data_IF_769950825786
#
_entry.id   IF_769950825786
#
_cell.length_a   1.000
_cell.length_b   1.000
_cell.length_c   1.000
_cell.angle_alpha   90.00
_cell.angle_beta   90.00
_cell.angle_gamma   90.00
#
_symmetry.space_group_name_H-M   'P 1'
#
loop_
_entity.id
_entity.type
_entity.pdbx_description
1 polymer ?
#
# COMPACT_ATOMS: atom_id res chain seq x y z
N UNK A 1 -7.48 -7.59 -5.69
CA UNK A 1 -6.19 -8.07 -6.19
C UNK A 1 -5.44 -8.52 -5.14
N UNK A 2 -4.69 -7.30 -5.19
CA UNK A 2 -3.77 -7.09 -3.94
C UNK A 2 -3.55 -7.70 -2.75
N UNK A 3 -5.24 -8.06 -2.28
CA UNK A 3 -5.34 -8.66 -1.21
C UNK A 3 -5.68 -9.86 -1.18
N UNK A 4 -5.15 -10.57 -2.48
CA UNK A 4 -5.17 -11.95 -2.77
C UNK A 4 -3.90 -12.61 -2.75
N UNK A 5 -2.59 -11.82 -3.05
CA UNK A 5 -1.17 -11.71 -2.86
C UNK A 5 -0.83 -11.41 -1.45
N UNK A 6 -1.09 -10.48 -1.04
CA UNK A 6 -0.50 -10.17 0.29
C UNK A 6 -1.26 -9.95 1.47
N UNK A 7 -0.81 -10.39 2.30
CA UNK A 7 -1.39 -10.19 3.66
C UNK A 7 -1.18 -8.76 4.68
N UNK A 8 -2.39 -8.01 4.55
CA UNK A 8 -2.42 -6.93 5.56
C UNK A 8 -1.87 -6.65 6.25
N UNK A 9 -1.12 -6.03 7.17
CA UNK A 9 -0.72 -5.60 8.56
C UNK A 9 -1.25 -4.60 8.64
N UNK A 10 -1.28 -3.61 8.54
CA UNK A 10 -1.71 -2.19 9.15
C UNK A 10 -2.12 -1.12 7.36
N UNK A 11 -3.30 -0.27 7.76
CA UNK A 11 -3.55 0.44 6.78
C UNK A 11 -3.09 1.57 7.07
N UNK A 12 -3.11 2.62 6.78
CA UNK A 12 -2.74 4.09 6.35
C UNK A 12 -3.42 4.91 5.62
N UNK A 13 -3.94 6.26 5.91
CA UNK A 13 -4.32 7.23 5.06
C UNK A 13 -3.78 7.91 4.67
N UNK A 14 -3.30 8.80 3.22
CA UNK A 14 -2.80 9.88 2.89
C UNK A 14 -3.22 10.52 2.01
N UNK A 15 -3.07 11.68 2.24
CA UNK A 15 -3.72 13.00 1.06
C UNK A 15 -2.55 12.18 -0.66
N UNK A 16 -3.45 12.84 -1.61
CA UNK A 16 -2.35 12.65 -2.78
C UNK A 16 -2.45 14.15 -3.82
N UNK A 17 -1.21 14.20 -3.51
CA UNK A 17 -0.92 15.85 -4.96
C UNK A 17 -1.60 15.78 -6.06
N UNK A 18 -2.46 16.03 -6.13
CA UNK A 18 -3.10 15.94 -7.89
C UNK A 18 -3.56 17.33 -8.24
N UNK A 19 -3.32 17.38 -9.60
CA UNK A 19 -3.78 18.43 -10.54
C UNK A 19 -5.02 18.48 -10.93
N UNK A 20 -5.99 19.92 -10.94
CA UNK A 20 -7.48 19.68 -11.32
C UNK A 20 -8.26 19.27 -12.20
N UNK A 21 -7.43 18.81 -13.31
CA UNK A 21 -7.65 17.98 -14.29
C UNK A 21 -7.57 16.58 -13.64
N UNK A 22 -7.06 16.04 -12.90
CA UNK A 22 -6.97 14.67 -12.30
C UNK A 22 -8.24 14.66 -11.21
N UNK A 23 -8.07 15.56 -10.52
CA UNK A 23 -9.58 15.28 -9.52
C UNK A 23 -11.14 15.06 -10.18
N UNK A 24 -10.65 16.14 -11.53
CA UNK A 24 -12.20 15.81 -12.31
C UNK A 24 -12.02 14.51 -12.78
N UNK A 25 -11.16 13.72 -13.39
CA UNK A 25 -11.20 12.81 -14.03
C UNK A 25 -11.55 11.94 -12.93
N UNK A 26 -11.03 11.63 -11.73
CA UNK A 26 -11.51 10.79 -10.61
C UNK A 26 -12.90 11.37 -10.21
N UNK A 27 -13.51 12.16 -10.08
CA UNK A 27 -14.73 12.24 -10.03
C UNK A 27 -15.83 11.26 -11.46
N UNK A 28 -14.89 11.46 -12.50
CA UNK A 28 -15.81 10.44 -13.59
C UNK A 28 -15.51 9.03 -13.56
N UNK A 29 -14.60 8.37 -12.69
CA UNK A 29 -14.26 7.08 -12.73
C UNK A 29 -12.99 6.64 -13.16
N UNK A 30 -12.73 7.71 -13.40
CA UNK A 30 -11.29 7.51 -14.87
C UNK A 30 -10.15 6.91 -13.74
N UNK A 31 -9.96 6.81 -12.66
CA UNK A 31 -8.94 6.46 -11.96
C UNK A 31 -8.43 4.79 -11.74
N UNK A 32 -7.49 4.14 -11.80
CA UNK A 32 -7.18 2.96 -11.56
C UNK A 32 -6.02 2.70 -10.76
N UNK A 33 -5.78 1.71 -10.03
CA UNK A 33 -5.05 1.74 -8.84
C UNK A 33 -4.98 0.46 -8.97
N UNK A 34 -4.95 -0.30 -9.75
CA UNK A 34 -5.10 -2.19 -9.63
C UNK A 34 -3.07 -2.36 -10.03
N UNK A 35 -2.68 -1.40 -10.53
CA UNK A 35 -1.01 -1.53 -10.99
C UNK A 35 -0.08 -1.05 -9.76
N UNK A 36 -0.90 -0.19 -9.40
CA UNK A 36 -0.14 0.72 -8.80
C UNK A 36 0.61 0.23 -7.36
N UNK A 37 1.63 0.59 -6.79
CA UNK A 37 2.29 0.32 -5.50
C UNK A 37 2.52 1.81 -4.85
N UNK A 38 3.17 1.78 -3.46
CA UNK A 38 3.32 2.89 -2.69
C UNK A 38 5.22 2.62 -2.49
N UNK A 39 5.70 3.32 -2.67
CA UNK A 39 6.95 3.64 -2.49
C UNK A 39 7.62 4.71 -1.52
N UNK A 40 8.99 5.07 -1.05
CA UNK A 40 9.73 5.74 -0.41
C UNK A 40 11.07 6.25 -2.18
N UNK A 41 10.92 7.39 -2.35
CA UNK A 41 11.97 7.99 -2.64
C UNK A 41 12.56 9.09 -1.91
N UNK A 42 13.84 8.77 -1.18
CA UNK A 42 14.12 9.34 -0.30
C UNK A 42 13.55 9.78 1.24
N UNK A 43 12.76 10.72 1.48
CA UNK A 43 12.19 10.59 2.82
C UNK A 43 10.59 10.67 2.64
N UNK A 44 10.33 10.97 1.26
CA UNK A 44 8.48 10.84 0.57
C UNK A 44 7.92 9.96 0.41
N UNK A 45 6.70 9.86 0.53
CA UNK A 45 6.26 8.64 0.01
C UNK A 45 5.10 9.10 -1.57
N UNK A 46 5.42 7.55 -2.51
CA UNK A 46 4.70 8.28 -3.57
C UNK A 46 3.89 7.05 -4.14
N UNK A 47 2.81 7.28 -4.49
CA UNK A 47 1.68 6.11 -5.64
C UNK A 47 2.84 5.89 -7.22
N UNK A 48 2.86 4.98 -7.48
CA UNK A 48 3.42 4.63 -8.77
C UNK A 48 2.92 3.80 -9.31
N UNK A 49 2.54 3.86 -10.68
CA UNK A 49 1.99 3.38 -11.75
C UNK A 49 0.59 3.35 -11.54
N UNK A 50 -0.25 4.45 -10.87
CA UNK A 50 -1.46 4.39 -10.79
C UNK A 50 -2.18 5.51 -12.01
N UNK A 51 -3.44 4.78 -12.74
CA UNK A 51 -3.70 5.35 -14.01
C UNK A 51 -4.74 6.07 -13.80
N UNK A 52 -4.50 7.94 -14.11
CA UNK A 52 -5.75 8.69 -13.89
C UNK A 52 -5.48 9.10 -15.32
N UNK A 53 -7.42 8.78 -16.51
CA UNK A 53 -7.17 8.81 -17.10
C UNK A 53 -7.62 10.70 -17.50
N UNK A 54 -7.94 11.11 -19.01
CA UNK A 54 -7.83 11.85 -18.78
C UNK A 54 -9.52 12.78 -18.71
N UNK A 55 -9.75 13.62 -18.43
CA UNK A 55 -10.94 14.34 -18.14
C UNK A 55 -11.78 14.70 -19.28
N UNK A 56 -12.32 14.63 -19.62
CA UNK A 56 -13.42 14.59 -21.12
C UNK A 56 -13.50 15.98 -21.52
N UNK A 57 -13.70 17.17 -20.90
CA UNK A 57 -13.54 18.53 -21.07
C UNK A 57 -11.66 19.45 -20.60
N UNK A 58 -11.09 18.43 -20.12
CA UNK A 58 -9.59 19.25 -20.14
C UNK A 58 -9.11 20.14 -21.48
N UNK A 59 -9.58 19.49 -22.44
CA UNK A 59 -8.69 20.15 -23.55
C UNK A 59 -7.46 20.46 -23.39
N UNK A 60 -6.75 21.91 -23.23
CA UNK A 60 -5.20 21.99 -23.42
C UNK A 60 -4.78 21.54 -21.85
N UNK A 61 -5.92 21.97 -20.77
CA UNK A 61 -5.43 21.08 -19.45
C UNK A 61 -5.26 20.19 -19.02
N UNK A 62 -5.27 19.11 -20.23
CA UNK A 62 -5.08 17.39 -19.35
C UNK A 62 -3.69 17.33 -19.09
N UNK A 63 -3.79 16.13 -18.13
CA UNK A 63 -2.42 15.60 -17.68
C UNK A 63 -2.11 14.52 -17.89
N UNK A 64 -0.81 14.51 -17.73
CA UNK A 64 -0.75 12.80 -18.01
C UNK A 64 -0.72 12.01 -17.11
N UNK A 65 -1.58 10.98 -17.87
CA UNK A 65 -2.19 9.78 -17.56
C UNK A 65 -1.64 8.82 -15.74
N UNK A 66 0.29 8.54 -16.34
CA UNK A 66 0.52 7.99 -15.31
C UNK A 66 2.52 8.96 -15.52
N UNK A 67 2.35 8.59 -13.83
CA UNK A 67 3.41 9.45 -13.14
C UNK A 67 3.26 9.36 -11.42
N UNK A 68 4.57 9.45 -11.39
CA UNK A 68 4.26 9.24 -9.61
C UNK A 68 4.11 10.70 -9.19
N UNK A 69 2.98 10.08 -8.22
CA UNK A 69 2.28 11.33 -7.31
C UNK A 69 2.73 10.85 -6.00
N UNK A 70 2.66 12.29 -5.01
CA UNK A 70 2.80 11.99 -3.77
C UNK A 70 2.12 12.21 -2.98
N UNK A 71 2.24 11.26 -2.14
CA UNK A 71 1.39 11.27 -0.81
C UNK A 71 2.03 11.91 0.46
N UNK A 72 0.59 12.73 0.99
CA UNK A 72 0.87 13.28 2.04
C UNK A 72 0.80 12.42 3.17
N UNK A 73 1.49 12.51 4.50
CA UNK A 73 1.34 12.24 5.57
C UNK A 73 2.31 13.20 6.37
N UNK A 74 1.86 12.82 8.18
CA UNK A 74 2.39 13.79 9.12
C UNK A 74 4.41 12.98 9.46
N UNK A 75 4.87 14.17 9.38
CA UNK A 75 6.18 13.06 9.79
C UNK A 75 6.70 11.92 10.39
N UNK A 76 5.63 11.59 11.42
CA UNK A 76 6.01 11.08 12.30
C UNK A 76 5.38 9.71 11.74
N UNK A 77 4.08 10.01 11.27
CA UNK A 77 3.90 8.53 10.27
C UNK A 77 4.43 8.01 9.28
N UNK A 78 5.63 9.19 8.69
CA UNK A 78 6.35 8.93 7.05
C UNK A 78 7.89 8.05 7.93
N UNK A 79 7.97 8.21 9.26
CA UNK A 79 9.15 8.13 9.73
C UNK A 79 8.59 6.06 10.35
N UNK A 80 7.36 6.43 11.04
CA UNK A 80 7.29 4.75 11.40
C UNK A 80 7.33 4.04 10.31
N UNK A 81 6.61 4.03 8.99
CA UNK A 81 5.82 3.58 7.60
C UNK A 81 7.60 3.08 7.15
N UNK A 82 8.46 3.79 7.26
CA UNK A 82 9.66 3.82 6.36
C UNK A 82 10.65 2.52 7.20
N UNK A 83 10.79 2.54 8.74
CA UNK A 83 11.24 2.03 9.29
C UNK A 83 10.56 0.16 8.95
N UNK A 84 9.24 0.37 9.10
CA UNK A 84 8.52 -0.96 8.89
C UNK A 84 8.38 -1.68 7.58
N UNK A 85 8.45 -0.75 6.18
CA UNK A 85 9.20 -1.33 4.72
C UNK A 85 10.03 -1.25 4.66
N UNK A 86 11.07 -1.49 5.65
CA UNK A 86 13.07 -1.67 5.80
C UNK A 86 12.69 -3.21 5.90
N UNK A 87 11.93 -3.73 6.31
CA UNK A 87 12.16 -5.52 7.25
C UNK A 87 11.58 -5.77 5.92
N UNK A 88 12.46 -6.99 5.96
CA UNK A 88 12.40 -7.62 4.47
C UNK A 88 10.75 -8.43 4.38
N UNK A 89 10.53 -8.48 3.00
CA UNK A 89 9.44 -8.95 2.60
C UNK A 89 7.85 -7.64 2.75
N UNK A 90 8.28 -7.11 2.87
CA UNK A 90 6.94 -5.83 3.87
C UNK A 90 7.25 -4.85 2.72
N UNK A 91 6.25 -4.57 1.73
CA UNK A 91 5.62 -3.46 1.09
C UNK A 91 4.84 -2.52 1.32
N UNK A 92 4.25 -1.56 0.38
CA UNK A 92 2.96 -0.51 0.57
C UNK A 92 1.73 -1.06 -0.74
N UNK A 93 1.04 -1.00 -0.42
CA UNK A 93 -0.03 -1.35 -1.47
C UNK A 93 -1.26 -0.16 -1.47
N UNK A 94 -1.77 0.15 -2.36
CA UNK A 94 -2.72 1.35 -2.12
C UNK A 94 -4.21 0.11 -2.45
N UNK A 95 -4.73 0.27 -1.78
CA UNK A 95 -6.03 -0.63 -1.34
C UNK A 95 -7.59 0.43 -1.66
N UNK A 96 -7.49 1.59 -1.41
CA UNK A 96 -8.19 2.29 -2.28
C UNK A 96 -8.41 4.04 -1.99
N UNK A 97 -9.16 4.73 -2.84
CA UNK A 97 -9.10 5.86 -2.85
C UNK A 97 -9.96 6.29 -3.44
N UNK A 98 -10.69 7.63 -1.93
CA UNK A 98 -11.67 8.18 -1.71
C UNK A 98 -11.67 9.88 -1.77
N UNK A 99 -12.53 10.42 -1.98
CA UNK A 99 -13.12 11.87 -1.05
C UNK A 99 -13.40 12.03 0.36
N UNK A 100 -12.59 12.69 1.04
CA UNK A 100 -12.57 13.18 2.06
C UNK A 100 -12.75 14.94 2.77
N UNK A 101 -13.51 15.21 2.76
CA UNK A 101 -13.14 16.64 3.19
C UNK A 101 -12.62 17.22 2.28
N UNK A 102 -13.42 16.94 0.48
CA UNK A 102 -13.15 17.49 -0.71
C UNK A 102 -11.47 17.44 -1.34
N UNK A 103 -10.71 16.62 -0.39
CA UNK A 103 -9.83 16.44 -0.87
C UNK A 103 -9.88 14.76 -1.16
N UNK A 104 -9.04 14.39 -1.80
CA UNK A 104 -8.59 12.81 -2.33
C UNK A 104 -7.68 12.37 -1.47
N UNK A 105 -8.48 11.40 -1.04
CA UNK A 105 -7.11 10.39 0.17
C UNK A 105 -7.35 8.90 -0.63
N UNK A 106 -5.77 8.43 -0.33
CA UNK A 106 -5.54 7.43 -0.56
C UNK A 106 -5.46 6.63 0.76
N UNK A 107 -5.97 4.96 1.01
CA UNK A 107 -5.93 3.97 2.07
C UNK A 107 -5.08 3.34 1.45
N UNK A 108 -3.39 3.02 1.70
CA UNK A 108 -2.76 1.90 1.51
C UNK A 108 -2.20 1.30 2.96
N UNK A 109 -1.76 0.01 2.53
CA UNK A 109 -1.58 -0.97 3.72
C UNK A 109 -0.49 -1.61 3.43
N UNK A 110 0.26 -1.62 4.72
CA UNK A 110 1.20 -2.29 5.03
C UNK A 110 1.21 -3.84 4.92
N UNK A 111 2.05 -4.20 3.87
CA UNK A 111 1.65 -5.70 3.42
C UNK A 111 3.03 -7.12 3.33
N UNK A 112 2.36 -7.78 3.59
CA UNK A 112 3.30 -9.03 3.49
C UNK A 112 2.95 -10.00 2.51
N UNK A 113 3.94 -10.54 1.63
CA UNK A 113 3.53 -11.53 0.72
C UNK A 113 3.00 -13.01 1.73
N UNK A 114 1.87 -13.70 1.11
CA UNK A 114 1.68 -14.50 1.40
C UNK A 114 2.51 -15.67 1.86
N UNK A 115 2.98 -16.27 0.21
CA UNK A 115 3.70 -16.68 0.73
C UNK A 115 5.22 -16.74 1.66
N UNK A 116 5.70 -15.65 2.16
CA UNK A 116 6.61 -15.48 3.17
C UNK A 116 5.56 -15.32 4.43
N UNK A 117 4.48 -14.89 4.60
CA UNK A 117 4.10 -14.85 5.62
C UNK A 117 3.69 -16.00 6.09
N UNK A 118 3.20 -17.30 5.44
CA UNK A 118 2.77 -18.53 5.87
C UNK A 118 3.75 -18.98 6.15
N UNK A 119 5.26 -19.17 5.94
CA UNK A 119 6.48 -19.34 5.76
C UNK A 119 7.00 -19.12 6.87
N UNK A 120 6.58 -17.82 7.68
CA UNK A 120 7.02 -17.47 8.71
C UNK A 120 6.23 -17.99 9.76
N UNK A 121 5.10 -18.38 9.46
CA UNK A 121 3.75 -19.14 10.49
C UNK A 121 4.24 -20.11 11.12
N UNK A 122 4.17 -20.86 10.13
CA UNK A 122 4.89 -22.45 9.72
C UNK A 122 6.33 -22.29 10.65
N UNK A 123 7.29 -21.67 10.30
CA UNK A 123 8.20 -21.71 10.91
C UNK A 123 8.23 -21.65 12.68
N UNK A 124 7.47 -20.74 13.43
CA UNK A 124 6.83 -20.57 14.35
C UNK A 124 6.47 -21.39 14.98
N UNK A 125 5.27 -21.91 14.74
CA UNK A 125 4.60 -23.10 14.78
C UNK A 125 5.61 -24.32 15.39
N UNK A 126 6.39 -24.66 14.42
CA UNK A 126 7.70 -25.78 14.54
C UNK A 126 8.50 -25.72 15.54
N UNK A 127 9.00 -24.29 15.33
CA UNK A 127 9.67 -23.89 16.82
C UNK A 127 9.27 -24.14 18.22
N UNK A 128 7.92 -23.45 18.33
CA UNK A 128 6.58 -24.01 19.79
C UNK A 128 6.81 -25.13 19.84
N UNK A 129 6.09 -26.21 18.75
CA UNK A 129 6.05 -27.66 18.99
C UNK A 129 7.40 -28.06 19.03
N UNK A 130 8.56 -28.03 18.86
CA UNK A 130 9.91 -28.58 19.11
C UNK A 130 9.38 -28.45 20.44
N UNK A 131 9.69 -27.01 21.00
CA UNK A 131 10.23 -26.68 22.26
C UNK A 131 9.48 -27.58 23.43
N UNK A 132 7.66 -27.88 22.97
CA UNK A 132 6.97 -28.28 24.39
C UNK A 132 6.93 -29.61 23.95
N UNK A 133 7.66 -30.74 22.69
CA UNK A 133 8.19 -31.48 22.80
C UNK A 133 9.83 -32.12 23.62
N UNK A 134 10.18 -31.08 23.68
CA UNK A 134 11.58 -31.51 24.61
C UNK A 134 10.86 -31.15 25.92
N UNK A 135 10.28 -30.07 26.05
CA UNK A 135 9.97 -30.01 27.64
C UNK A 135 8.81 -30.87 28.54
N UNK A 136 7.64 -31.37 27.74
CA UNK A 136 6.46 -32.75 28.10
C UNK A 136 6.40 -33.83 26.96
N UNK A 137 7.30 -33.70 26.09
CA UNK A 137 7.62 -34.72 25.02
C UNK A 137 5.83 -35.43 24.76
N UNK A 138 5.84 -34.21 23.63
CA UNK A 138 4.25 -34.19 23.03
C UNK A 138 4.98 -33.96 21.76
N UNK A 139 3.58 -34.56 20.76
CA UNK A 139 3.72 -34.68 19.73
C UNK A 139 3.27 -33.66 18.60
N UNK A 140 4.10 -33.34 17.88
CA UNK A 140 4.28 -32.39 16.96
C UNK A 140 3.25 -31.86 16.57
N UNK A 141 3.24 -30.49 15.95
CA UNK A 141 2.00 -30.24 14.81
C UNK A 141 2.46 -30.48 13.16
#
# INVERSE_FOLDING_TARGET
KARHEYHILEKYEGGIVLRGSEVKAIREGKANIKEAYVRFSGNELFVIGMHIGQYSNAGYSSHTPVYDRKLLLHKKELKKIQRMVEEKGKTLIPLSMYFKGGYVKVEFGLAQGKKLWDKRKNKMEKDVSRQIDREMKKERN
#
